data_IF_270943725485
#
_entry.id   IF_270943725485
#
_cell.length_a   1.000
_cell.length_b   1.000
_cell.length_c   1.000
_cell.angle_alpha   90.00
_cell.angle_beta   90.00
_cell.angle_gamma   90.00
#
_symmetry.space_group_name_H-M   'P 1'
#
loop_
_entity.id
_entity.type
_entity.pdbx_description
1 polymer ?
#
# COMPACT_ATOMS: atom_id res chain seq x y z
N UNK A 1 -1.62 -23.78 1.38
CA UNK A 1 -1.05 -22.37 0.66
C UNK A 1 0.17 -22.67 0.42
N UNK A 2 0.73 -23.10 -0.52
CA UNK A 2 2.08 -22.86 -0.95
C UNK A 2 2.43 -21.40 -0.79
N UNK A 3 3.95 -21.09 -0.56
CA UNK A 3 4.30 -19.48 0.22
C UNK A 3 4.41 -18.94 -1.47
N UNK A 4 3.89 -18.08 -1.16
CA UNK A 4 3.79 -16.43 -2.28
C UNK A 4 6.02 -16.61 -1.99
N UNK A 5 5.99 -15.82 -3.15
CA UNK A 5 7.51 -15.87 -3.70
C UNK A 5 7.70 -15.19 -2.21
N UNK A 6 8.82 -14.84 -1.76
CA UNK A 6 9.71 -13.74 -1.00
C UNK A 6 9.67 -12.57 -1.82
N UNK A 7 9.80 -12.32 -2.83
CA UNK A 7 9.69 -10.93 -3.40
C UNK A 7 8.55 -10.52 -3.36
N UNK A 8 7.54 -11.43 -3.20
CA UNK A 8 5.93 -10.72 -3.39
C UNK A 8 5.59 -10.07 -1.49
N UNK A 9 6.07 -11.31 -0.71
CA UNK A 9 5.77 -10.73 0.27
C UNK A 9 6.99 -9.40 0.34
N UNK A 10 7.91 -9.46 0.52
CA UNK A 10 8.49 -8.47 0.58
C UNK A 10 7.99 -7.27 0.15
N UNK A 11 7.10 -6.98 -1.30
CA UNK A 11 6.66 -5.78 -1.59
C UNK A 11 5.48 -5.60 -1.30
N UNK A 12 4.63 -7.09 -0.72
CA UNK A 12 3.12 -6.22 0.18
C UNK A 12 3.70 -5.82 1.50
N UNK A 13 4.62 -6.45 1.97
CA UNK A 13 4.75 -5.33 3.53
C UNK A 13 5.36 -3.93 3.20
N UNK A 14 6.54 -3.82 1.91
CA UNK A 14 6.73 -2.51 1.36
C UNK A 14 5.75 -1.43 1.15
N UNK A 15 4.59 -2.22 0.15
CA UNK A 15 2.97 -1.40 0.10
C UNK A 15 2.30 -0.82 1.58
N UNK A 16 2.65 -1.71 2.34
CA UNK A 16 1.75 -1.46 3.59
C UNK A 16 2.45 -0.63 4.64
N UNK A 17 3.82 -0.47 4.52
CA UNK A 17 4.75 0.25 5.21
C UNK A 17 4.22 1.98 4.75
N UNK A 18 4.49 2.12 3.31
CA UNK A 18 4.09 3.01 2.80
C UNK A 18 2.86 3.85 3.08
N UNK A 19 1.13 2.46 3.23
CA UNK A 19 0.40 3.40 3.15
C UNK A 19 -0.24 3.75 4.54
N UNK A 20 0.52 3.12 5.64
CA UNK A 20 0.69 3.48 6.57
C UNK A 20 1.53 4.62 6.85
N UNK A 21 2.20 5.15 7.00
CA UNK A 21 2.98 6.34 6.91
C UNK A 21 2.72 7.36 6.24
N UNK A 22 2.22 7.53 5.25
CA UNK A 22 1.87 8.06 3.98
C UNK A 22 0.07 8.55 4.13
N UNK A 23 -0.57 7.93 5.32
CA UNK A 23 -2.07 7.75 5.91
C UNK A 23 -2.68 7.87 4.37
N UNK A 24 -2.38 6.77 2.91
CA UNK A 24 -3.31 7.21 1.52
C UNK A 24 -2.46 5.70 1.19
N UNK A 25 -3.34 5.18 0.20
CA UNK A 25 -3.01 4.79 -0.96
C UNK A 25 -1.34 4.73 -1.21
N UNK A 26 -0.71 3.04 -1.49
CA UNK A 26 0.66 2.93 -1.21
C UNK A 26 1.00 3.79 -3.16
N UNK A 27 -0.14 3.92 -4.02
CA UNK A 27 -0.14 3.94 -5.63
C UNK A 27 -0.23 5.86 -5.58
N UNK A 28 -0.47 6.31 -4.32
CA UNK A 28 -0.76 7.59 -4.75
C UNK A 28 0.71 8.11 -4.53
N UNK A 29 1.62 7.45 -3.85
CA UNK A 29 2.97 7.73 -4.18
C UNK A 29 3.97 7.99 -5.40
N UNK A 30 3.45 6.97 -6.09
CA UNK A 30 4.03 6.50 -6.90
C UNK A 30 3.52 7.70 -8.13
N UNK A 31 2.51 7.96 -8.10
CA UNK A 31 1.61 9.11 -9.49
C UNK A 31 2.23 10.54 -8.65
N UNK A 32 2.59 10.92 -7.34
CA UNK A 32 3.29 12.14 -7.05
C UNK A 32 4.41 12.07 -7.61
N UNK A 33 5.50 10.37 -7.85
CA UNK A 33 6.77 10.89 -8.30
C UNK A 33 6.68 10.85 -9.17
N UNK A 34 5.74 10.27 -9.96
CA UNK A 34 5.66 10.45 -11.33
C UNK A 34 5.64 11.71 -12.07
N UNK A 35 4.54 12.19 -11.06
CA UNK A 35 4.17 13.75 -11.95
C UNK A 35 5.00 14.89 -11.57
N UNK A 36 5.84 14.48 -10.35
CA UNK A 36 7.20 15.75 -9.75
C UNK A 36 8.60 15.27 -10.80
N UNK A 37 8.88 13.76 -11.29
CA UNK A 37 9.91 13.16 -11.71
C UNK A 37 10.85 13.24 -10.52
N UNK A 38 10.29 13.03 -9.47
CA UNK A 38 11.16 12.76 -8.12
C UNK A 38 11.36 11.27 -7.96
N UNK A 39 12.47 10.46 -8.03
CA UNK A 39 12.99 9.40 -7.72
C UNK A 39 12.84 9.18 -6.44
N UNK A 40 12.07 7.46 -5.82
CA UNK A 40 11.62 7.62 -4.91
C UNK A 40 13.19 7.33 -3.73
N UNK A 41 13.54 7.13 -4.18
CA UNK A 41 15.45 6.73 -3.38
C UNK A 41 15.51 8.03 -2.59
N UNK A 42 14.91 9.26 -3.14
CA UNK A 42 15.13 10.27 -2.57
C UNK A 42 14.42 10.67 -0.93
N UNK A 43 13.54 9.43 -0.41
CA UNK A 43 13.24 9.06 0.40
C UNK A 43 13.82 8.37 1.56
N UNK A 44 15.09 7.97 1.32
CA UNK A 44 15.80 7.34 1.88
C UNK A 44 15.42 6.25 2.67
N UNK A 45 14.38 5.60 2.57
CA UNK A 45 13.53 4.66 3.22
C UNK A 45 13.75 3.54 1.72
N UNK A 46 14.51 2.52 2.44
CA UNK A 46 13.56 1.14 0.44
C UNK A 46 12.75 0.60 0.91
N UNK A 47 11.57 0.85 2.27
CA UNK A 47 10.29 -0.03 1.85
C UNK A 47 9.06 1.15 1.13
N UNK A 48 9.64 2.35 1.24
CA UNK A 48 8.71 2.99 0.30
C UNK A 48 8.33 2.95 -0.99
N UNK A 49 7.43 2.32 -1.90
CA UNK A 49 6.95 2.13 -2.87
C UNK A 49 5.68 2.81 -3.66
N UNK A 50 6.08 2.50 -4.72
CA UNK A 50 4.71 2.93 -5.47
C UNK A 50 3.59 2.04 -5.86
N UNK A 51 4.18 1.06 -6.07
CA UNK A 51 3.20 0.26 -6.83
C UNK A 51 2.08 0.03 -5.41
N UNK A 52 0.93 -0.32 -6.43
CA UNK A 52 -0.50 -0.58 -6.21
C UNK A 52 -1.03 -1.50 -4.97
N UNK A 53 -1.67 -1.18 -4.53
CA UNK A 53 -2.41 -2.76 -3.29
C UNK A 53 -2.30 -2.40 -2.09
N UNK A 54 -1.20 -1.10 -1.35
CA UNK A 54 -1.19 -1.18 -0.25
C UNK A 54 -2.10 0.19 0.08
N UNK A 55 -3.10 -0.02 1.31
CA UNK A 55 -4.17 0.86 1.82
C UNK A 55 -4.10 1.11 3.14
N UNK A 56 -3.89 1.94 4.05
CA UNK A 56 -4.12 2.74 5.00
C UNK A 56 -5.15 2.18 5.68
N UNK A 57 -5.43 1.67 7.00
CA UNK A 57 -6.37 1.28 7.71
C UNK A 57 -6.49 2.36 8.84
N UNK A 58 -7.82 3.14 8.55
CA UNK A 58 -8.17 4.46 9.24
C UNK A 58 -8.99 4.12 10.34
N UNK A 59 -9.07 3.65 11.21
CA UNK A 59 -10.01 4.36 12.97
C UNK A 59 -10.25 5.09 13.59
N UNK A 60 -11.27 6.08 13.85
CA UNK A 60 -11.17 6.62 14.52
C UNK A 60 -10.26 8.26 14.26
N UNK A 61 -10.27 8.33 12.97
CA UNK A 61 -9.13 9.37 12.16
C UNK A 61 -7.58 8.96 12.78
N UNK A 62 -7.56 8.01 12.71
CA UNK A 62 -6.04 7.57 13.02
C UNK A 62 -5.68 6.49 12.49
N UNK A 63 -4.31 6.27 11.84
CA UNK A 63 -3.61 4.89 11.21
C UNK A 63 -3.42 3.66 12.46
N UNK A 64 -4.70 2.90 12.59
CA UNK A 64 -4.23 1.75 12.77
C UNK A 64 -3.37 0.59 12.78
N UNK A 65 -3.66 0.40 11.32
CA UNK A 65 -2.16 0.08 10.24
C UNK A 65 -2.29 -0.39 9.13
N UNK A 66 -2.18 -1.19 8.30
CA UNK A 66 -2.39 -1.29 6.95
C UNK A 66 -2.91 -2.15 6.36
N UNK A 67 -3.16 -2.20 4.83
CA UNK A 67 -3.64 -3.90 4.66
C UNK A 67 -2.59 -3.55 3.09
N UNK A 68 -2.04 -4.42 2.33
CA UNK A 68 -1.58 -4.74 1.03
C UNK A 68 -1.88 -6.17 0.64
N UNK A 69 -2.01 -6.29 -0.72
CA UNK A 69 -1.48 -7.35 -1.26
C UNK A 69 -0.71 -6.88 -2.56
N UNK A 70 -0.27 -8.36 -3.31
CA UNK A 70 0.66 -8.60 -4.03
C UNK A 70 0.50 -9.65 -4.71
N UNK A 71 0.99 -9.66 -6.23
CA UNK A 71 0.78 -10.71 -6.93
C UNK A 71 -0.29 -11.15 -8.27
N UNK A 72 -0.76 -10.27 -7.74
CA UNK A 72 -2.30 -10.05 -9.04
C UNK A 72 -2.06 -8.66 -9.81
N UNK A 73 -2.63 -8.47 -10.61
CA UNK A 73 -3.01 -7.04 -11.34
C UNK A 73 -2.77 -5.98 -10.47
N UNK A 74 -2.84 -4.48 -10.83
CA UNK A 74 -2.67 -3.35 -9.89
C UNK A 74 -4.17 -3.73 -9.30
N UNK A 75 -4.86 -3.43 -10.15
CA UNK A 75 -6.45 -3.27 -10.08
C UNK A 75 -7.00 -3.90 -9.23
N UNK A 76 -6.62 -5.56 -9.21
CA UNK A 76 -7.01 -6.67 -8.77
C UNK A 76 -5.92 -6.49 -7.07
N UNK A 77 -4.96 -6.51 -6.75
CA UNK A 77 -4.29 -6.13 -5.62
C UNK A 77 -5.01 -4.63 -4.47
N UNK A 78 -5.75 -3.88 -4.93
CA UNK A 78 -6.16 -2.57 -4.77
C UNK A 78 -8.03 -3.33 -4.21
N UNK A 79 -8.09 -3.68 -4.98
CA UNK A 79 -9.55 -4.80 -5.05
C UNK A 79 -9.96 -5.25 -3.70
N UNK A 80 -9.03 -6.47 -3.79
CA UNK A 80 -8.64 -7.39 -2.78
C UNK A 80 -7.98 -6.74 -0.95
N UNK A 81 -7.08 -5.38 -1.16
CA UNK A 81 -6.65 -4.27 -0.23
C UNK A 81 -8.27 -3.92 0.61
N UNK A 82 -9.14 -3.29 -0.38
CA UNK A 82 -10.30 -2.64 -0.03
C UNK A 82 -11.17 -3.55 1.20
N UNK A 83 -11.32 -4.27 0.40
CA UNK A 83 -12.05 -5.92 1.00
C UNK A 83 -11.38 -5.96 2.29
N UNK A 84 -9.87 -6.03 2.55
CA UNK A 84 -9.28 -6.44 3.69
C UNK A 84 -9.93 -5.41 4.73
N UNK A 85 -9.75 -4.31 4.43
CA UNK A 85 -9.66 -3.02 5.33
C UNK A 85 -11.43 -3.36 5.88
N UNK A 86 -11.73 -3.29 4.47
CA UNK A 86 -13.81 -3.27 5.08
C UNK A 86 -13.97 -4.07 6.10
N UNK A 87 -12.95 -5.41 6.08
CA UNK A 87 -13.78 -6.21 6.97
C UNK A 87 -13.17 -6.12 8.07
N UNK A 88 -12.16 -5.68 8.57
CA UNK A 88 -11.72 -5.27 9.99
C UNK A 88 -12.41 -3.85 10.09
N UNK A 89 -13.52 -3.14 10.10
CA UNK A 89 -14.23 -2.12 10.38
C UNK A 89 -13.43 -0.56 10.02
N UNK A 90 -12.06 -0.62 9.34
CA UNK A 90 -11.86 0.32 8.92
C UNK A 90 -11.89 1.19 7.63
N UNK A 91 -11.99 2.45 7.46
CA UNK A 91 -11.59 3.05 6.03
C UNK A 91 -10.06 3.47 5.67
N UNK A 92 -10.03 3.14 4.01
CA UNK A 92 -8.94 3.67 3.57
C UNK A 92 -9.05 4.85 2.23
N UNK A 93 -8.80 6.15 2.64
CA UNK A 93 -9.05 6.88 2.18
C UNK A 93 -8.48 7.44 0.63
N UNK A 94 -8.98 7.46 -0.27
CA UNK A 94 -8.83 7.33 -2.08
C UNK A 94 -8.47 5.77 -2.31
N UNK A 95 -8.84 4.76 -1.68
CA UNK A 95 -9.55 3.85 -2.13
C UNK A 95 -9.85 3.42 -3.46
#
# INVERSE_FOLDING_TARGET
LDAAPASSIAVACNKACTAARLRRPSRVLGETLRAKGVDIAWYGDPRFTGWSGGLPVIVNGSVAGAVAVSGLTEDEDVTLAALGVAAIGGTAPGA
#
